data_IF_083361662212
#
_entry.id   IF_083361662212
#
_cell.length_a   1.000
_cell.length_b   1.000
_cell.length_c   1.000
_cell.angle_alpha   90.00
_cell.angle_beta   90.00
_cell.angle_gamma   90.00
#
_symmetry.space_group_name_H-M   'P 1'
#
loop_
_entity.id
_entity.type
_entity.pdbx_description
1 polymer ?
#
# COMPACT_ATOMS: atom_id res chain seq x y z
N UNK A 1 7.23 12.63 -19.12
CA UNK A 1 6.69 11.14 -19.53
C UNK A 1 5.40 10.96 -18.87
N UNK A 2 4.25 10.77 -19.47
CA UNK A 2 2.93 10.33 -19.18
C UNK A 2 3.34 9.26 -18.37
N UNK A 3 3.95 9.24 -16.85
CA UNK A 3 3.58 7.66 -16.27
C UNK A 3 1.86 7.54 -15.81
N UNK A 4 1.97 7.10 -16.66
CA UNK A 4 0.25 6.63 -16.37
C UNK A 4 0.67 5.34 -15.07
N UNK A 5 -0.32 5.35 -14.34
CA UNK A 5 0.14 4.65 -13.07
C UNK A 5 -0.46 3.33 -13.02
N UNK A 6 -0.24 2.13 -13.08
CA UNK A 6 0.06 0.56 -13.13
C UNK A 6 -1.07 0.32 -12.64
N UNK A 7 -2.36 -0.45 -12.23
CA UNK A 7 -3.08 -0.52 -11.67
C UNK A 7 -2.70 -1.04 -9.95
N UNK A 8 -3.57 -0.40 -9.24
CA UNK A 8 -3.05 -0.90 -7.68
C UNK A 8 -3.27 -1.85 -7.04
N UNK A 9 -1.92 -2.29 -6.22
CA UNK A 9 -1.88 -3.34 -5.82
C UNK A 9 -2.90 -3.65 -4.46
N UNK A 10 -3.51 -2.89 -3.78
CA UNK A 10 -3.59 -2.93 -2.84
C UNK A 10 -5.23 -2.83 -2.42
N UNK A 11 -6.03 -2.14 -4.27
CA UNK A 11 -7.39 -1.80 -4.40
C UNK A 11 -7.81 -2.12 -5.58
N UNK A 12 -6.98 -2.29 -6.64
CA UNK A 12 -7.03 -3.00 -7.63
C UNK A 12 -7.80 -1.63 -8.53
N UNK A 13 -9.14 -1.75 -9.11
CA UNK A 13 -9.50 -0.98 -9.78
C UNK A 13 -10.56 0.41 -8.94
N UNK A 14 -10.69 0.04 -7.50
CA UNK A 14 -11.62 0.54 -6.51
C UNK A 14 -11.01 1.86 -6.05
N UNK A 15 -11.55 2.56 -6.41
CA UNK A 15 -11.13 4.57 -6.25
C UNK A 15 -12.31 4.54 -4.69
N UNK A 16 -11.88 4.35 -3.62
CA UNK A 16 -12.27 4.88 -2.04
C UNK A 16 -11.03 5.07 -1.20
N UNK A 17 -10.93 5.98 -0.38
CA UNK A 17 -10.21 5.77 1.10
C UNK A 17 -9.62 4.70 1.14
N UNK A 18 -8.60 4.43 1.64
CA UNK A 18 -7.94 2.99 1.70
C UNK A 18 -8.97 2.89 3.12
N UNK A 19 -8.03 3.57 4.00
CA UNK A 19 -8.58 3.59 5.11
C UNK A 19 -9.96 3.50 5.72
N UNK A 20 -10.48 4.71 5.32
CA UNK A 20 -12.48 4.38 5.40
C UNK A 20 -13.18 4.20 4.38
N UNK A 21 -12.98 3.04 3.62
CA UNK A 21 -13.82 2.60 2.51
C UNK A 21 -15.01 3.79 2.15
N UNK A 22 -14.47 5.38 2.13
CA UNK A 22 -15.63 6.13 1.75
C UNK A 22 -15.47 6.31 0.50
N UNK A 23 -16.18 6.21 -0.61
CA UNK A 23 -16.36 6.29 -1.81
C UNK A 23 -16.51 7.80 -2.25
N UNK A 24 -15.85 8.59 -1.39
CA UNK A 24 -15.57 10.38 -1.65
C UNK A 24 -14.60 10.65 -2.77
N UNK A 25 -15.08 10.20 -4.17
CA UNK A 25 -13.43 10.34 -5.60
C UNK A 25 -13.29 11.88 -5.17
N UNK A 26 -14.13 12.84 -4.90
CA UNK A 26 -13.97 14.56 -3.84
C UNK A 26 -12.53 14.69 -3.27
N UNK A 27 -11.82 14.73 -4.03
CA UNK A 27 -10.38 15.06 -2.71
C UNK A 27 -10.03 13.67 -2.66
N UNK A 28 -9.36 12.45 -3.02
CA UNK A 28 -9.13 11.42 -3.10
C UNK A 28 -7.29 11.96 -3.46
N UNK A 29 -6.20 11.33 -2.69
CA UNK A 29 -5.18 11.81 -2.99
C UNK A 29 -3.98 10.42 -3.10
N UNK A 30 -3.44 10.52 -4.17
CA UNK A 30 -2.54 9.27 -4.40
C UNK A 30 -1.35 9.47 -3.28
N UNK A 31 -1.58 8.48 -2.63
CA UNK A 31 -0.33 8.28 -1.59
C UNK A 31 1.08 6.87 -2.12
N UNK A 32 1.83 7.15 -2.32
CA UNK A 32 2.70 5.89 -2.80
C UNK A 32 3.44 5.76 -1.29
N UNK A 33 3.20 4.40 -1.78
CA UNK A 33 3.57 3.35 -0.31
C UNK A 33 5.41 3.40 -0.05
N UNK A 34 5.75 3.27 -0.86
CA UNK A 34 7.01 3.63 -1.00
C UNK A 34 7.64 5.51 -0.88
N UNK A 35 8.39 6.11 0.03
CA UNK A 35 8.40 7.21 -0.25
C UNK A 35 9.88 7.22 -0.98
N UNK A 36 9.92 8.83 -1.29
CA UNK A 36 11.34 9.43 -1.86
C UNK A 36 11.81 8.36 -2.98
N UNK A 37 12.62 8.09 -3.15
CA UNK A 37 13.92 7.24 -4.29
C UNK A 37 12.89 6.49 -4.93
N UNK A 38 11.81 5.84 -4.16
CA UNK A 38 10.71 4.63 -4.99
C UNK A 38 9.40 4.95 -5.00
N UNK A 39 9.35 6.90 -5.82
CA UNK A 39 7.99 7.02 -6.11
C UNK A 39 7.81 6.70 -7.51
N UNK A 40 8.76 6.74 -8.47
CA UNK A 40 8.83 6.48 -9.67
C UNK A 40 8.38 4.82 -9.84
N UNK A 41 9.05 4.20 -9.11
CA UNK A 41 9.06 2.61 -8.88
C UNK A 41 7.41 2.42 -8.60
N UNK A 42 7.23 2.70 -7.25
CA UNK A 42 5.71 2.68 -6.69
C UNK A 42 4.67 2.71 -7.92
N UNK A 43 4.76 3.88 -8.82
CA UNK A 43 4.09 4.24 -9.68
C UNK A 43 4.29 2.91 -10.75
N UNK A 44 5.10 2.39 -11.33
CA UNK A 44 5.43 1.78 -12.12
C UNK A 44 5.09 -0.23 -11.73
N UNK A 45 5.19 0.17 -10.67
CA UNK A 45 4.52 -1.55 -9.92
C UNK A 45 3.40 -1.70 -9.63
N UNK A 46 2.38 -0.44 -9.14
CA UNK A 46 1.46 -0.12 -8.68
C UNK A 46 1.36 -0.24 -6.70
N UNK A 47 2.39 -0.04 -6.51
CA UNK A 47 2.20 0.17 -5.07
C UNK A 47 1.70 1.55 -4.28
N UNK A 48 0.84 1.92 -5.03
CA UNK A 48 0.50 3.33 -4.67
C UNK A 48 -1.56 2.84 -4.21
N UNK A 49 -2.13 4.00 -2.79
CA UNK A 49 -3.28 4.18 -2.26
C UNK A 49 -3.64 5.65 -2.60
N UNK A 50 -5.44 5.43 -2.66
CA UNK A 50 -6.15 6.21 -2.41
C UNK A 50 -6.24 6.48 -1.02
N UNK A 51 -5.99 8.14 -0.58
CA UNK A 51 -6.43 8.33 0.68
C UNK A 51 -7.19 9.43 0.86
N UNK A 52 -8.28 10.13 1.66
CA UNK A 52 -8.52 10.99 1.98
C UNK A 52 -7.44 12.50 2.48
N UNK A 53 -7.03 13.38 2.52
CA UNK A 53 -6.16 14.14 2.38
C UNK A 53 -5.92 14.37 4.28
N UNK A 54 -6.84 13.83 5.17
CA UNK A 54 -6.33 13.66 6.57
C UNK A 54 -5.99 12.53 6.95
N UNK A 55 -5.97 11.67 5.74
CA UNK A 55 -5.61 10.30 6.36
C UNK A 55 -3.68 10.32 5.48
N UNK A 56 -3.73 11.30 4.64
CA UNK A 56 -2.91 11.33 3.53
C UNK A 56 -1.35 12.17 4.16
N UNK A 57 -1.90 13.44 4.57
CA UNK A 57 -1.09 14.34 5.13
C UNK A 57 -1.26 15.97 5.99
N UNK A 58 -2.45 15.96 6.17
CA UNK A 58 -3.34 17.16 6.40
C UNK A 58 -2.97 16.72 8.19
N UNK A 59 -3.35 15.71 8.67
CA UNK A 59 -3.55 15.69 10.18
C UNK A 59 -2.27 14.57 11.23
N UNK A 60 -2.35 14.78 12.32
CA UNK A 60 -1.22 14.16 13.17
C UNK A 60 -1.34 12.24 12.88
N UNK A 61 -2.67 12.00 12.53
CA UNK A 61 -2.71 10.51 12.42
C UNK A 61 -2.83 10.09 10.79
N UNK A 62 -2.40 11.34 10.14
CA UNK A 62 -1.82 11.00 8.94
C UNK A 62 -0.68 9.71 8.81
N UNK A 63 -0.80 9.24 7.59
CA UNK A 63 -0.36 7.83 7.15
C UNK A 63 1.54 8.44 7.32
N UNK A 64 1.92 9.85 6.95
CA UNK A 64 2.83 10.42 7.27
C UNK A 64 3.44 10.62 8.15
N UNK A 65 2.92 10.46 9.41
CA UNK A 65 3.04 11.15 10.57
C UNK A 65 2.92 10.04 11.70
N UNK A 66 2.50 8.65 11.29
CA UNK A 66 2.40 7.10 12.07
C UNK A 66 3.07 6.22 11.12
N UNK A 67 4.22 5.92 11.94
CA UNK A 67 5.39 5.54 11.22
C UNK A 67 5.07 3.94 11.50
N UNK A 68 3.69 3.77 12.41
CA UNK A 68 3.60 2.14 12.61
C UNK A 68 2.02 1.79 11.79
N UNK A 69 1.66 2.76 11.52
CA UNK A 69 0.38 3.01 9.86
C UNK A 69 1.40 2.69 8.57
N UNK A 70 2.37 3.32 8.58
CA UNK A 70 3.32 3.42 7.34
C UNK A 70 4.07 2.23 7.11
N UNK A 71 4.50 1.35 8.17
CA UNK A 71 5.30 -0.15 7.91
C UNK A 71 4.07 -0.97 7.76
N UNK A 72 3.32 -0.94 8.69
CA UNK A 72 1.97 -2.02 8.17
C UNK A 72 1.24 -1.76 6.61
N UNK A 73 1.27 -0.37 6.33
CA UNK A 73 0.84 -0.62 4.73
C UNK A 73 2.25 -0.78 3.60
N UNK A 74 3.59 -0.26 4.21
CA UNK A 74 4.36 -1.19 3.21
C UNK A 74 4.59 -3.07 3.40
N UNK A 75 4.43 -3.58 4.70
CA UNK A 75 4.47 -4.77 4.37
C UNK A 75 3.41 -5.79 3.68
N UNK A 76 2.09 -5.25 3.96
CA UNK A 76 1.34 -5.17 3.46
C UNK A 76 1.10 -5.26 1.58
N UNK A 77 2.17 -4.05 1.46
CA UNK A 77 1.55 -4.21 -0.09
C UNK A 77 2.93 -4.73 -0.62
N UNK A 78 4.01 -5.13 -0.07
CA UNK A 78 4.99 -6.08 -0.47
C UNK A 78 4.69 -7.25 -0.70
N UNK A 79 3.23 -8.11 0.57
CA UNK A 79 2.34 -8.86 -0.15
C UNK A 79 1.81 -9.18 -1.40
N UNK A 80 1.10 -8.67 -1.45
CA UNK A 80 0.71 -8.15 -2.87
C UNK A 80 1.44 -8.12 -4.23
N UNK A 81 2.90 -7.15 -3.85
CA UNK A 81 3.60 -7.44 -4.75
C UNK A 81 4.32 -8.58 -4.93
N UNK A 82 4.66 -9.47 -3.67
CA UNK A 82 4.85 -11.19 -4.27
C UNK A 82 4.00 -11.91 -4.40
N UNK A 83 2.73 -11.82 -4.57
CA UNK A 83 2.00 -12.41 -5.02
C UNK A 83 1.37 -12.45 -6.27
N UNK A 84 2.31 -11.47 -6.97
CA UNK A 84 1.92 -10.71 -8.09
C UNK A 84 2.96 -10.89 -9.02
N UNK A 85 4.28 -10.36 -8.18
CA UNK A 85 5.48 -10.85 -9.08
C UNK A 85 6.20 -12.10 -8.42
N UNK A 86 7.62 -11.28 -7.77
CA UNK A 86 8.45 -12.38 -6.55
C UNK A 86 8.65 -11.51 -5.60
N UNK A 87 9.24 -12.50 -4.68
CA UNK A 87 10.31 -11.78 -3.19
C UNK A 87 11.13 -11.22 -3.75
N UNK A 88 11.94 -11.74 -4.90
CA UNK A 88 13.59 -11.89 -5.26
C UNK A 88 13.26 -10.25 -5.88
N UNK A 89 12.49 -10.37 -6.46
CA UNK A 89 12.06 -8.89 -7.91
C UNK A 89 11.37 -7.44 -6.69
N UNK A 90 11.26 -8.09 -5.75
CA UNK A 90 10.87 -7.05 -4.84
C UNK A 90 11.61 -6.87 -4.32
N UNK A 91 12.40 -7.22 -3.28
CA UNK A 91 14.13 -7.01 -3.09
C UNK A 91 15.23 -5.99 -3.54
N UNK A 92 15.11 -6.81 -5.07
CA UNK A 92 15.95 -6.07 -5.80
C UNK A 92 15.23 -4.78 -6.57
N UNK A 93 13.80 -4.53 -6.62
CA UNK A 93 13.17 -2.73 -6.53
C UNK A 93 13.54 -2.11 -5.00
N UNK A 94 13.19 -2.86 -4.05
CA UNK A 94 12.75 -1.41 -2.73
C UNK A 94 13.36 -2.18 -1.87
N UNK A 95 14.45 -3.14 -2.05
CA UNK A 95 15.94 -3.18 -1.00
C UNK A 95 15.98 -3.16 0.10
N UNK A 96 14.60 -3.64 0.85
CA UNK A 96 13.84 -3.50 2.03
C UNK A 96 12.90 -4.60 2.04
N UNK A 97 13.36 -5.78 3.00
CA UNK A 97 11.92 -6.74 3.24
C UNK A 97 11.34 -5.82 4.81
N UNK A 98 10.20 -5.48 4.41
CA UNK A 98 9.01 -4.93 5.32
C UNK A 98 8.00 -5.95 5.42
N UNK A 99 8.06 -7.08 5.31
CA UNK A 99 7.24 -7.92 6.50
C UNK A 99 8.24 -8.91 7.54
N UNK A 100 9.25 -8.91 6.91
CA UNK A 100 10.65 -8.95 7.87
C UNK A 100 10.59 -8.09 9.21
N UNK A 101 10.17 -6.20 8.60
CA UNK A 101 10.85 -5.32 9.59
C UNK A 101 9.55 -5.65 10.54
N UNK A 102 8.07 -5.53 9.78
CA UNK A 102 7.10 -5.96 10.57
C UNK A 102 6.75 -6.58 11.56
N UNK A 103 7.70 -8.20 11.17
CA UNK A 103 7.48 -9.25 12.37
C UNK A 103 8.85 -8.69 13.40
N UNK A 104 9.92 -8.35 13.22
CA UNK A 104 10.48 -8.00 14.37
C UNK A 104 9.86 -6.83 15.22
N UNK A 105 9.55 -5.98 14.41
CA UNK A 105 8.78 -4.97 15.54
C UNK A 105 7.37 -5.62 16.75
N UNK A 106 6.48 -6.57 15.96
CA UNK A 106 5.47 -6.82 16.19
C UNK A 106 5.39 -8.12 17.12
N UNK A 107 6.67 -8.98 16.91
CA UNK A 107 6.57 -10.54 17.22
C UNK A 107 5.64 -11.54 15.98
N UNK A 108 4.76 -10.63 15.12
CA UNK A 108 4.01 -11.77 14.53
C UNK A 108 3.40 -10.98 13.50
N UNK A 109 3.26 -12.04 12.32
CA UNK A 109 2.49 -11.55 11.04
C UNK A 109 1.30 -11.48 10.87
N UNK A 110 0.39 -12.26 11.48
CA UNK A 110 -0.53 -13.10 11.25
C UNK A 110 -1.76 -11.97 11.13
N UNK A 111 -1.52 -10.97 12.02
CA UNK A 111 -2.90 -9.45 11.69
C UNK A 111 -2.48 -8.99 10.32
N UNK A 112 -1.52 -8.79 9.79
CA UNK A 112 -0.95 -8.07 8.51
C UNK A 112 -1.36 -8.98 7.44
N UNK A 113 -1.23 -10.22 7.16
CA UNK A 113 -1.74 -11.21 6.36
C UNK A 113 -3.14 -11.34 6.36
N UNK A 114 -3.83 -11.41 7.31
CA UNK A 114 -5.27 -11.03 7.27
C UNK A 114 -6.06 -10.34 6.93
N UNK A 115 -5.57 -9.27 7.01
CA UNK A 115 -5.88 -8.06 6.32
C UNK A 115 -5.76 -7.88 5.11
N UNK A 116 -4.52 -8.14 4.60
CA UNK A 116 -4.17 -8.48 3.10
C UNK A 116 -5.25 -9.56 2.49
N UNK A 117 -5.68 -10.65 2.77
CA UNK A 117 -6.54 -11.32 2.27
C UNK A 117 -7.68 -11.26 2.75
N UNK A 118 -8.24 -9.99 3.52
CA UNK A 118 -9.38 -9.73 2.95
C UNK A 118 -9.79 -8.57 2.24
N UNK A 119 -8.53 -7.90 2.06
CA UNK A 119 -8.17 -6.58 0.83
C UNK A 119 -8.58 -7.76 -0.85
N UNK A 120 -8.11 -9.00 -0.57
CA UNK A 120 -7.56 -9.65 -1.75
C UNK A 120 -8.83 -10.39 -2.25
N UNK A 121 -9.63 -10.83 -1.06
CA UNK A 121 -11.11 -10.80 -1.75
C UNK A 121 -12.04 -10.04 -1.97
N UNK A 122 -11.83 -8.61 -1.09
CA UNK A 122 -12.76 -7.61 -1.85
C UNK A 122 -12.92 -7.14 -3.27
N UNK A 123 -11.09 -6.87 -3.65
CA UNK A 123 -10.70 -6.68 -5.15
C UNK A 123 -11.22 -8.08 -6.11
N UNK A 124 -11.10 -8.92 -5.69
CA UNK A 124 -11.26 -10.14 -6.18
C UNK A 124 -13.18 -10.51 -6.69
N UNK A 125 -13.86 -10.15 -5.63
CA UNK A 125 -15.18 -10.21 -5.73
C UNK A 125 -15.91 -8.78 -6.65
N UNK A 126 -15.11 -7.48 -6.84
CA UNK A 126 -15.18 -6.34 -7.43
C UNK A 126 -15.08 -6.23 -8.79
N UNK A 127 -14.52 -7.52 -8.90
CA UNK A 127 -14.42 -7.72 -10.57
C UNK A 127 -15.33 -8.38 -11.44
#
# INVERSE_FOLDING_TARGET
MNHSYKENLLQGQIKECFFTREPREENLCIHHVYRGAFRDKSTEYGCWIWLRPDWHNQTNYSIHNDRNLELRIQAMCQMAFEDRYSHEEFMEVFKTDYIEKFRNRYGKTSSIYAEYRQRKLVMENAN
#
